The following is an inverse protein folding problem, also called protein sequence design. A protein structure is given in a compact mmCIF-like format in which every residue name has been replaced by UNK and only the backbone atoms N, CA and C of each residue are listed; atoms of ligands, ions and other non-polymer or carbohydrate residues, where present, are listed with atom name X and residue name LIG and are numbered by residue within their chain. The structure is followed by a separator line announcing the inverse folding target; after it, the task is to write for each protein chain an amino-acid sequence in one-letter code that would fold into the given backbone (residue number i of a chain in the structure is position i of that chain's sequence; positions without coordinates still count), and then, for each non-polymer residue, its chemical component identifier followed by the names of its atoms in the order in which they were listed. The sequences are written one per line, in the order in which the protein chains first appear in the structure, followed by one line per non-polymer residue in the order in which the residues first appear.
data_IF_418498054977
#
_entry.id   IF_418498054977
#
_cell.length_a   1.000
_cell.length_b   1.000
_cell.length_c   1.000
_cell.angle_alpha   90.00
_cell.angle_beta   90.00
_cell.angle_gamma   90.00
#
_symmetry.space_group_name_H-M   'P 1'
#
loop_
_entity.id
_entity.type
_entity.pdbx_description
1 polymer ?
#
# COMPACT_ATOMS: atom_id res chain seq x y z
N UNK A 1 12.18 4.33 -13.63
CA UNK A 1 10.84 4.02 -12.29
C UNK A 1 10.51 5.37 -11.65
N UNK A 2 9.47 5.74 -11.74
CA UNK A 2 9.30 7.35 -10.79
C UNK A 2 9.48 6.90 -9.17
N UNK A 3 10.42 6.88 -8.79
CA UNK A 3 9.78 6.80 -7.08
C UNK A 3 9.14 7.90 -6.86
N UNK A 4 7.79 7.70 -6.09
CA UNK A 4 6.63 8.26 -5.86
C UNK A 4 7.46 8.74 -4.28
N UNK A 5 8.15 10.15 -4.61
CA UNK A 5 8.50 10.71 -3.39
C UNK A 5 7.09 11.47 -3.28
N UNK A 6 6.60 10.78 -2.10
CA UNK A 6 5.40 11.82 -1.30
C UNK A 6 6.19 12.34 -0.84
N UNK A 7 5.82 13.76 -0.81
CA UNK A 7 7.41 14.84 -0.06
C UNK A 7 6.44 14.77 1.09
N UNK A 8 7.58 14.92 2.33
CA UNK A 8 6.78 15.10 3.61
C UNK A 8 5.87 16.02 3.63
N UNK A 9 6.56 17.00 2.98
CA UNK A 9 5.14 18.27 3.09
C UNK A 9 3.30 18.09 2.33
N UNK A 10 3.38 17.05 1.94
CA UNK A 10 1.56 16.46 1.32
C UNK A 10 1.44 16.20 2.34
N UNK A 11 2.15 14.74 3.15
CA UNK A 11 1.70 14.01 3.95
C UNK A 11 1.38 14.78 5.43
N UNK A 12 2.24 16.01 5.51
CA UNK A 12 2.20 17.04 6.50
C UNK A 12 0.79 17.64 6.89
N UNK A 13 0.43 18.13 5.07
CA UNK A 13 -0.75 19.23 5.02
C UNK A 13 -2.21 17.92 5.32
N UNK A 14 -2.05 17.09 5.07
CA UNK A 14 -3.37 16.28 4.79
C UNK A 14 -3.92 16.32 6.40
N UNK A 15 -5.19 16.40 6.10
CA UNK A 15 -5.75 15.70 7.84
C UNK A 15 -5.74 15.14 8.81
N UNK A 16 -5.65 14.89 9.48
CA UNK A 16 -5.37 13.83 10.77
C UNK A 16 -5.84 12.42 10.50
N UNK A 17 -7.12 12.39 9.94
CA UNK A 17 -8.03 10.89 9.68
C UNK A 17 -7.46 10.94 8.36
N UNK A 18 -6.71 11.55 7.07
CA UNK A 18 -6.13 10.84 6.18
C UNK A 18 -4.69 10.90 6.26
N UNK A 19 -4.10 11.32 7.32
CA UNK A 19 -2.46 10.82 7.93
C UNK A 19 -3.04 9.07 8.41
N UNK A 20 -3.71 9.14 9.53
CA UNK A 20 -4.27 7.59 9.69
C UNK A 20 -4.46 6.62 8.69
N UNK A 21 -5.40 7.08 7.95
CA UNK A 21 -5.57 6.21 6.70
C UNK A 21 -4.34 6.09 5.89
N UNK A 22 -3.49 7.28 5.63
CA UNK A 22 -2.71 6.82 4.95
C UNK A 22 -1.46 5.53 5.72
N UNK A 23 -1.62 5.80 7.14
CA UNK A 23 -0.42 4.66 7.22
C UNK A 23 -1.19 3.84 8.04
N UNK A 24 -2.28 3.73 8.32
CA UNK A 24 -3.24 1.92 8.00
C UNK A 24 -2.83 0.98 6.51
N UNK A 25 -3.02 2.01 5.65
CA UNK A 25 -2.99 1.38 4.10
C UNK A 25 -1.06 1.43 4.24
N UNK A 26 -0.51 2.29 4.06
CA UNK A 26 0.81 1.80 4.38
C UNK A 26 1.21 0.34 4.93
N UNK A 27 0.64 0.34 6.30
CA UNK A 27 0.55 -1.13 7.06
C UNK A 27 0.34 -2.22 6.25
N UNK A 28 -1.24 -1.93 5.64
CA UNK A 28 -1.94 -3.00 5.44
C UNK A 28 -0.59 -3.44 3.81
N UNK A 29 -0.38 -2.82 3.05
CA UNK A 29 0.51 -2.89 1.77
C UNK A 29 1.87 -4.05 2.58
N UNK A 30 2.09 -3.48 3.41
CA UNK A 30 3.59 -4.30 4.17
C UNK A 30 3.26 -5.92 4.67
N UNK A 31 2.22 -5.87 5.40
CA UNK A 31 1.78 -7.07 5.91
C UNK A 31 0.83 -8.36 4.54
N UNK A 32 0.50 -7.39 3.86
CA UNK A 32 0.49 -8.16 2.08
C UNK A 32 1.43 -8.90 1.57
N UNK A 33 2.59 -7.56 1.53
CA UNK A 33 3.66 -7.84 0.88
C UNK A 33 4.43 -9.29 1.81
N UNK A 34 4.58 -8.80 3.31
CA UNK A 34 4.93 -10.08 3.83
C UNK A 34 3.82 -11.32 3.68
N UNK A 35 3.23 -11.30 3.51
CA UNK A 35 2.46 -12.91 2.64
C UNK A 35 2.78 -13.38 1.22
N UNK A 36 3.20 -12.74 0.68
CA UNK A 36 4.00 -13.16 -0.55
C UNK A 36 5.47 -13.70 -0.38
N UNK A 37 6.09 -13.24 0.73
CA UNK A 37 7.23 -13.59 0.94
C UNK A 37 7.34 -14.98 2.17
N UNK A 38 6.71 -15.05 2.68
CA UNK A 38 6.59 -15.78 4.01
C UNK A 38 5.35 -17.22 3.94
N UNK A 39 4.29 -16.68 2.91
CA UNK A 39 2.78 -17.24 3.49
C UNK A 39 1.96 -18.20 2.03
N UNK A 40 2.25 -17.57 0.56
CA UNK A 40 2.22 -17.99 -0.65
C UNK A 40 3.03 -19.59 -0.56
N UNK A 41 2.24 -20.41 -0.76
CA UNK A 41 2.85 -21.65 -1.06
C UNK A 41 1.85 -22.28 -1.99
N UNK A 42 3.09 -22.07 -2.88
CA UNK A 42 3.17 -23.12 -4.81
C UNK A 42 2.25 -22.85 -5.91
N UNK A 43 1.00 -21.99 -5.78
CA UNK A 43 -0.10 -21.54 -6.48
C UNK A 43 0.13 -20.44 -6.94
N UNK A 44 0.16 -20.02 -8.13
CA UNK A 44 0.47 -18.51 -9.21
C UNK A 44 -0.80 -17.49 -8.85
N UNK A 45 -1.80 -18.08 -9.01
CA UNK A 45 -3.22 -17.67 -9.25
C UNK A 45 -3.67 -16.74 -7.45
N UNK A 46 -2.76 -17.79 -6.32
CA UNK A 46 -2.84 -16.76 -5.22
C UNK A 46 -1.59 -16.06 -4.91
N UNK A 47 -0.65 -16.00 -5.54
CA UNK A 47 0.28 -14.96 -6.27
C UNK A 47 -0.39 -13.80 -6.57
N UNK A 48 -1.29 -14.28 -7.35
CA UNK A 48 -1.69 -13.06 -8.68
C UNK A 48 -2.86 -12.40 -7.64
N UNK A 49 -3.06 -13.44 -6.71
CA UNK A 49 -4.72 -12.30 -5.84
C UNK A 49 -4.25 -11.49 -4.73
N UNK A 50 -3.05 -11.73 -4.05
CA UNK A 50 -2.03 -10.99 -3.13
C UNK A 50 -1.51 -9.39 -3.86
N UNK A 51 -0.89 -9.85 -5.39
CA UNK A 51 -0.10 -8.87 -5.62
C UNK A 51 -1.51 -7.73 -5.90
N UNK A 52 -2.75 -8.41 -6.55
CA UNK A 52 -3.15 -7.61 -6.95
C UNK A 52 -4.56 -6.74 -5.79
N UNK A 53 -4.09 -7.13 -4.85
CA UNK A 53 -4.73 -6.79 -3.40
C UNK A 53 -3.32 -5.25 -3.37
N UNK A 54 -2.25 -5.97 -2.94
CA UNK A 54 -1.32 -4.67 -3.04
C UNK A 54 -1.54 -3.68 -3.94
N UNK A 55 -1.72 -3.80 -5.34
CA UNK A 55 -2.10 -2.53 -6.06
C UNK A 55 -3.17 -2.01 -5.53
N UNK A 56 -4.26 -2.52 -5.48
CA UNK A 56 -5.31 -1.52 -4.83
C UNK A 56 -5.38 -0.77 -3.64
N UNK A 57 -4.70 -1.48 -2.94
CA UNK A 57 -4.08 -0.72 -1.74
C UNK A 57 -3.61 0.27 -1.66
N UNK A 58 -2.45 -0.02 -2.73
CA UNK A 58 -1.49 1.37 -2.98
C UNK A 58 -2.21 2.54 -3.95
N UNK A 59 -3.48 1.95 -4.64
CA UNK A 59 -3.94 3.24 -5.68
C UNK A 59 -4.79 3.95 -4.45
N UNK A 60 -5.42 3.38 -3.33
CA UNK A 60 -6.46 3.91 -2.70
C UNK A 60 -5.24 5.32 -1.48
N UNK A 61 -3.79 4.40 -1.03
CA UNK A 61 -2.98 5.24 -0.64
C UNK A 61 -2.76 6.61 -1.16
N UNK A 62 -2.60 6.30 -2.68
CA UNK A 62 -1.85 7.17 -3.81
C UNK A 62 -3.35 8.41 -3.72
N UNK A 63 -4.43 7.91 -3.67
CA UNK A 63 -5.82 8.44 -4.00
C UNK A 63 -5.88 9.64 -2.79
N UNK A 64 -5.53 9.35 -1.13
CA UNK A 64 -5.36 10.23 -0.59
C UNK A 64 -4.61 11.39 -0.32
N UNK A 65 -3.36 11.47 -1.47
CA UNK A 65 -2.29 12.20 -1.92
C UNK A 65 -2.71 13.03 -2.74
N UNK A 66 -3.59 12.92 -3.07
CA UNK A 66 -4.27 13.90 -4.87
C UNK A 66 -5.22 14.82 -4.20
#
# INVERSE_FOLDING_TARGET
MKEDFVSEERLNSLHPADKEKYELLTQQIKDEQRKLEVEVPGEPEDRLAVERQIELLEEERQRILL
#
